data_IF_932324640460
#
_entry.id   IF_932324640460
#
_cell.length_a   1.000
_cell.length_b   1.000
_cell.length_c   1.000
_cell.angle_alpha   90.00
_cell.angle_beta   90.00
_cell.angle_gamma   90.00
#
_symmetry.space_group_name_H-M   'P 1'
#
loop_
_entity.id
_entity.type
_entity.pdbx_description
1 polymer ?
#
# COMPACT_ATOMS: atom_id res chain seq x y z
N UNK A 1 10.47 -19.41 2.32
CA UNK A 1 10.70 -17.91 2.91
C UNK A 1 9.45 -17.31 2.86
N UNK A 2 8.23 -17.51 2.43
CA UNK A 2 7.04 -17.19 2.77
C UNK A 2 7.21 -17.19 4.71
N UNK A 3 6.77 -18.04 5.55
CA UNK A 3 6.86 -17.80 6.71
C UNK A 3 7.85 -17.01 7.38
N UNK A 4 9.11 -16.69 6.61
CA UNK A 4 10.22 -15.94 7.49
C UNK A 4 9.99 -14.52 7.02
N UNK A 5 9.34 -14.13 5.72
CA UNK A 5 8.88 -12.45 5.40
C UNK A 5 7.79 -12.41 6.96
N UNK A 6 6.68 -13.30 6.88
CA UNK A 6 5.34 -12.67 7.89
C UNK A 6 6.03 -12.74 8.66
N UNK A 7 6.94 -13.71 9.44
CA UNK A 7 7.40 -13.42 10.81
C UNK A 7 8.12 -12.41 11.38
N UNK A 8 9.06 -11.96 10.60
CA UNK A 8 10.34 -10.42 10.17
C UNK A 8 9.12 -9.58 10.41
N UNK A 9 8.23 -9.46 10.04
CA UNK A 9 7.37 -8.47 9.68
C UNK A 9 6.52 -8.21 11.18
N UNK A 10 6.01 -9.97 11.90
CA UNK A 10 5.53 -9.50 12.91
C UNK A 10 6.66 -8.85 14.11
N UNK A 11 7.72 -9.59 14.21
CA UNK A 11 8.91 -8.80 15.05
C UNK A 11 9.24 -7.47 14.39
N UNK A 12 8.99 -7.02 13.31
CA UNK A 12 8.63 -5.48 13.52
C UNK A 12 7.75 -4.64 14.04
N UNK A 13 6.84 -5.02 14.65
CA UNK A 13 5.63 -4.62 14.94
C UNK A 13 5.67 -4.52 16.21
N UNK A 14 5.84 -6.12 16.81
CA UNK A 14 6.24 -6.61 18.06
C UNK A 14 7.20 -5.17 18.74
N UNK A 15 8.40 -4.75 17.87
CA UNK A 15 9.15 -3.84 18.03
C UNK A 15 8.59 -2.69 18.47
N UNK A 16 7.56 -2.16 17.74
CA UNK A 16 6.83 -1.14 17.45
C UNK A 16 5.74 -1.16 18.67
N UNK A 17 5.10 -1.99 19.13
CA UNK A 17 4.15 -2.14 20.74
C UNK A 17 4.92 -1.86 21.42
N UNK A 18 6.44 -2.55 21.72
CA UNK A 18 7.57 -2.89 23.05
C UNK A 18 7.53 -1.55 23.24
N UNK A 19 7.27 -0.16 22.32
CA UNK A 19 8.04 0.91 22.55
C UNK A 19 7.17 2.09 22.19
N UNK A 20 5.16 1.62 22.58
CA UNK A 20 4.49 2.61 22.07
C UNK A 20 4.59 3.64 23.09
N UNK A 21 4.33 5.01 22.16
CA UNK A 21 3.97 6.30 22.68
C UNK A 21 5.94 6.71 22.73
N UNK A 22 7.16 6.13 21.73
CA UNK A 22 8.16 6.53 21.55
C UNK A 22 8.25 6.23 20.35
N UNK A 23 8.76 6.70 19.45
CA UNK A 23 9.14 6.31 18.05
C UNK A 23 10.92 5.70 18.18
N UNK A 24 11.17 4.79 17.85
CA UNK A 24 12.46 3.83 18.04
C UNK A 24 13.04 3.59 16.40
N UNK A 25 12.56 4.80 15.86
CA UNK A 25 12.73 3.74 14.09
C UNK A 25 13.76 4.59 13.88
N UNK A 26 15.01 3.90 14.19
CA UNK A 26 17.06 4.37 14.30
C UNK A 26 17.27 3.84 12.95
N UNK A 27 18.42 3.92 12.25
CA UNK A 27 19.01 3.77 11.54
C UNK A 27 19.00 2.23 10.98
N UNK A 28 19.05 1.08 11.96
CA UNK A 28 18.94 -0.06 11.93
C UNK A 28 17.88 -0.43 11.19
N UNK A 29 16.48 -0.10 12.29
CA UNK A 29 15.46 -0.16 11.98
C UNK A 29 14.57 0.02 10.83
N UNK A 30 15.30 1.04 10.32
CA UNK A 30 15.43 1.40 8.74
C UNK A 30 15.04 1.12 7.63
N UNK A 31 16.52 0.83 8.07
CA UNK A 31 17.07 -0.27 6.81
C UNK A 31 16.46 -1.50 6.59
N UNK A 32 15.95 -2.36 8.00
CA UNK A 32 15.44 -3.55 8.29
C UNK A 32 13.83 -3.79 7.21
N UNK A 33 13.69 -2.58 7.52
CA UNK A 33 11.77 -2.20 6.70
C UNK A 33 12.54 -1.99 5.16
N UNK A 34 13.35 -1.22 5.31
CA UNK A 34 13.67 -1.28 3.19
C UNK A 34 14.16 -2.02 2.56
N UNK A 35 14.68 -3.23 3.44
CA UNK A 35 15.30 -4.28 3.32
C UNK A 35 13.77 -5.44 3.01
N UNK A 36 13.18 -5.42 3.48
CA UNK A 36 11.89 -6.20 3.42
C UNK A 36 10.80 -6.05 2.79
N UNK A 37 10.98 -4.20 2.52
CA UNK A 37 10.47 -3.55 1.07
C UNK A 37 10.77 -4.88 0.05
N UNK A 38 12.22 -4.21 0.06
CA UNK A 38 13.03 -4.46 -1.31
C UNK A 38 13.30 -6.36 -1.16
N UNK A 39 13.06 -7.02 -0.62
CA UNK A 39 13.08 -8.45 -0.73
C UNK A 39 11.71 -8.83 -1.32
N UNK A 40 10.05 -8.44 -0.68
CA UNK A 40 9.35 -8.40 -1.72
C UNK A 40 9.45 -8.01 -3.09
N UNK A 41 9.45 -6.79 -3.50
CA UNK A 41 10.09 -6.77 -4.70
C UNK A 41 10.68 -7.58 -5.45
N UNK A 42 12.02 -7.95 -5.48
CA UNK A 42 12.89 -8.47 -5.82
C UNK A 42 12.46 -9.94 -6.11
N UNK A 43 11.17 -10.34 -5.74
CA UNK A 43 10.35 -11.93 -5.92
C UNK A 43 9.44 -11.57 -7.01
N UNK A 44 9.01 -10.45 -7.44
CA UNK A 44 7.98 -9.81 -7.64
C UNK A 44 7.89 -11.19 -9.27
N UNK A 45 6.95 -11.76 -9.57
CA UNK A 45 7.19 -12.75 -10.79
C UNK A 45 7.12 -14.42 -10.20
N UNK A 46 7.69 -14.60 -8.97
CA UNK A 46 7.34 -15.80 -8.38
C UNK A 46 6.06 -15.58 -7.54
N UNK A 47 5.52 -16.62 -7.57
CA UNK A 47 4.22 -16.82 -6.51
C UNK A 47 4.54 -16.91 -5.13
N UNK A 48 5.29 -15.48 -5.05
CA UNK A 48 5.03 -15.40 -3.35
C UNK A 48 4.04 -15.53 -2.87
N UNK A 49 3.17 -16.39 -1.84
CA UNK A 49 2.13 -17.11 -1.03
C UNK A 49 2.50 -16.05 -0.02
N UNK A 50 2.53 -14.58 0.53
CA UNK A 50 2.71 -14.12 0.87
C UNK A 50 1.48 -13.86 1.75
N UNK A 51 1.13 -13.44 3.14
CA UNK A 51 0.06 -13.30 3.32
C UNK A 51 0.10 -11.47 3.69
N UNK A 52 -1.42 -11.33 2.93
CA UNK A 52 -1.61 -9.84 2.34
C UNK A 52 -1.40 -8.68 3.51
N UNK A 53 -1.62 -9.51 4.21
CA UNK A 53 -1.50 -8.99 5.88
C UNK A 53 -0.48 -8.07 6.16
N UNK A 54 0.69 -8.85 6.45
CA UNK A 54 2.04 -8.53 6.66
C UNK A 54 2.68 -7.69 5.54
N UNK A 55 1.90 -7.81 4.31
CA UNK A 55 2.64 -6.74 3.05
C UNK A 55 2.05 -5.29 3.71
N UNK A 56 0.68 -5.15 4.28
CA UNK A 56 -0.31 -3.64 4.46
C UNK A 56 0.68 -3.54 5.95
N UNK A 57 0.88 -4.29 6.57
CA UNK A 57 1.52 -3.79 8.15
C UNK A 57 3.20 -3.62 7.54
N UNK A 58 3.94 -4.47 6.92
CA UNK A 58 5.06 -3.60 6.84
C UNK A 58 4.77 -2.12 6.09
N UNK A 59 3.81 -1.71 5.13
CA UNK A 59 3.80 -0.47 4.19
C UNK A 59 2.93 0.51 5.57
N UNK A 60 2.58 0.21 6.06
CA UNK A 60 2.12 0.95 7.54
C UNK A 60 3.21 1.13 8.15
N UNK A 61 4.06 0.39 8.55
CA UNK A 61 5.28 0.62 9.06
C UNK A 61 6.24 1.72 8.54
N UNK A 62 5.96 1.41 7.35
CA UNK A 62 7.45 1.98 7.04
C UNK A 62 6.15 3.70 6.70
N UNK A 63 5.68 3.98 6.34
CA UNK A 63 5.02 5.20 5.72
C UNK A 63 4.44 5.65 7.39
N UNK A 64 4.18 5.24 8.44
CA UNK A 64 3.43 6.06 9.49
C UNK A 64 4.75 5.85 10.56
N UNK A 65 5.79 4.92 10.95
CA UNK A 65 6.21 4.65 11.83
C UNK A 65 8.01 5.41 11.45
N UNK A 66 8.42 4.56 9.91
CA UNK A 66 9.30 4.94 9.83
C UNK A 66 9.65 6.41 9.11
N UNK A 67 8.76 7.05 8.35
CA UNK A 67 8.72 8.27 7.56
C UNK A 67 8.09 9.88 8.05
N UNK A 68 7.08 8.97 8.74
CA UNK A 68 6.47 10.40 9.83
C UNK A 68 6.35 10.58 11.40
N UNK A 69 7.52 9.28 11.85
CA UNK A 69 7.71 9.37 13.53
C UNK A 69 6.32 8.99 14.17
N UNK A 70 5.50 8.18 13.45
CA UNK A 70 4.62 8.20 14.44
C UNK A 70 4.83 7.12 15.29
N UNK A 71 4.03 7.60 16.96
CA UNK A 71 3.98 7.03 18.35
C UNK A 71 3.20 5.75 18.67
N UNK A 72 2.46 5.27 17.50
CA UNK A 72 0.98 5.04 18.13
C UNK A 72 0.85 3.50 17.23
N UNK A 73 1.42 2.26 17.91
CA UNK A 73 0.95 1.35 17.96
C UNK A 73 0.54 0.42 17.26
N UNK A 74 -0.89 0.98 17.94
CA UNK A 74 -2.32 0.58 18.25
C UNK A 74 -2.92 0.99 16.83
N UNK A 75 -2.56 2.31 16.25
CA UNK A 75 -3.13 2.88 15.23
C UNK A 75 -2.13 2.43 13.76
N UNK A 76 -1.33 1.88 13.93
CA UNK A 76 -0.41 1.00 12.96
C UNK A 76 -0.94 -0.76 12.52
N UNK A 77 -1.65 -0.76 13.96
CA UNK A 77 -2.12 -2.49 13.60
C UNK A 77 -3.49 -2.12 13.03
N UNK A 78 -4.25 -1.00 13.80
CA UNK A 78 -5.37 -1.01 13.03
C UNK A 78 -5.54 -0.60 11.90
N UNK A 79 -5.12 0.30 11.10
CA UNK A 79 -4.59 0.51 10.19
C UNK A 79 -4.21 -0.81 8.92
N UNK A 80 -3.62 -1.46 9.34
CA UNK A 80 -2.92 -2.87 8.88
C UNK A 80 -4.01 -3.96 8.67
N UNK A 81 -5.24 -3.94 9.63
CA UNK A 81 -6.31 -4.77 9.88
C UNK A 81 -7.35 -4.17 8.93
N UNK A 82 -7.19 -2.27 8.49
CA UNK A 82 -8.52 -1.68 8.21
C UNK A 82 -7.72 -2.53 6.03
N UNK A 83 -6.61 -2.04 6.21
CA UNK A 83 -6.46 -1.76 4.52
C UNK A 83 -6.55 -4.04 3.63
N UNK A 84 -6.78 -4.44 5.04
CA UNK A 84 -6.71 -6.02 4.96
C UNK A 84 -7.85 -5.90 4.27
N UNK A 85 -9.15 -5.81 5.56
CA UNK A 85 -10.21 -6.10 5.28
C UNK A 85 -11.48 -5.16 3.89
N UNK A 86 -10.46 -4.10 3.55
CA UNK A 86 -11.14 -3.33 2.56
C UNK A 86 -10.80 -3.67 1.30
N UNK A 87 -9.70 -4.36 1.10
CA UNK A 87 -9.32 -5.27 -0.21
C UNK A 87 -10.65 -6.08 -0.39
N UNK A 88 -11.75 -6.27 0.28
CA UNK A 88 -12.35 -7.79 -0.12
C UNK A 88 -13.45 -6.24 -0.54
N UNK A 89 -14.04 -6.70 -1.43
CA UNK A 89 -14.78 -5.63 -2.13
C UNK A 89 -16.10 -5.61 -1.80
N UNK A 90 -16.66 -6.36 -0.49
CA UNK A 90 -17.73 -6.87 0.29
C UNK A 90 -17.50 -5.62 1.09
N UNK A 91 -16.69 -4.69 1.51
CA UNK A 91 -16.53 -4.25 2.62
C UNK A 91 -16.36 -2.32 1.63
N UNK A 92 -16.28 -2.48 1.19
CA UNK A 92 -16.23 -1.47 0.20
C UNK A 92 -17.33 -0.77 -0.33
N UNK A 93 -18.23 -2.13 -0.53
CA UNK A 93 -19.57 -1.63 -1.27
C UNK A 93 -20.43 -2.69 -0.31
N UNK A 94 -21.10 -2.20 0.52
CA UNK A 94 -21.82 -2.88 1.46
C UNK A 94 -23.12 -3.39 0.96
N UNK A 95 -23.45 -2.24 0.12
CA UNK A 95 -24.95 -2.37 -0.32
C UNK A 95 -25.02 -2.71 -1.99
N UNK A 96 -26.43 -3.50 -2.02
CA UNK A 96 -26.58 -4.44 -3.34
C UNK A 96 -28.07 -3.64 -3.45
N UNK A 97 -28.16 -2.75 -4.62
CA UNK A 97 -28.95 -1.87 -5.15
C UNK A 97 -30.10 -3.25 -6.30
N UNK A 98 -30.81 -2.40 -6.52
CA UNK A 98 -31.72 -3.33 -7.61
C UNK A 98 -30.78 -3.94 -8.63
N UNK A 99 -31.18 -5.14 -9.28
CA UNK A 99 -30.29 -5.97 -10.32
C UNK A 99 -28.93 -6.44 -9.87
N UNK A 100 -29.03 -6.71 -8.39
CA UNK A 100 -27.70 -7.56 -8.02
C UNK A 100 -26.44 -6.44 -8.05
N UNK A 101 -26.39 -5.09 -8.31
CA UNK A 101 -25.00 -4.57 -8.78
C UNK A 101 -24.86 -3.56 -7.56
N UNK A 102 -23.62 -3.52 -6.62
CA UNK A 102 -22.69 -3.48 -5.59
C UNK A 102 -22.83 -1.97 -5.54
N UNK A 103 -23.27 -1.01 -4.12
CA UNK A 103 -23.41 0.33 -4.31
C UNK A 103 -22.43 1.04 -3.15
N UNK A 104 -22.28 2.06 -3.72
CA UNK A 104 -20.94 2.95 -2.92
C UNK A 104 -21.64 3.22 -1.27
N UNK A 105 -21.12 3.56 -0.38
CA UNK A 105 -21.84 3.34 0.75
C UNK A 105 -21.71 5.45 1.32
N UNK A 106 -22.44 6.12 1.10
CA UNK A 106 -22.85 7.33 1.43
C UNK A 106 -23.16 7.43 3.40
N UNK A 107 -23.05 8.82 3.58
CA UNK A 107 -23.34 9.26 4.61
C UNK A 107 -24.50 9.51 5.34
N UNK A 108 -25.58 9.55 3.54
CA UNK A 108 -27.11 9.60 3.42
C UNK A 108 -27.62 8.24 4.04
N UNK A 109 -26.64 6.90 3.49
CA UNK A 109 -27.35 5.33 4.18
C UNK A 109 -27.06 4.91 5.64
N UNK A 110 -26.18 6.05 6.06
CA UNK A 110 -25.94 5.79 7.68
C UNK A 110 -26.87 6.86 8.21
N UNK A 111 -27.52 7.88 8.04
CA UNK A 111 -28.64 8.28 8.20
C UNK A 111 -29.81 7.61 8.03
N UNK A 112 -30.25 7.02 7.34
CA UNK A 112 -30.96 6.24 6.74
C UNK A 112 -31.44 5.21 7.55
N UNK A 113 -30.53 4.21 8.18
CA UNK A 113 -30.01 3.09 8.57
C UNK A 113 -30.54 3.68 10.29
N UNK A 114 -29.46 5.05 10.70
CA UNK A 114 -30.08 5.52 12.41
C UNK A 114 -31.57 5.75 12.20
N UNK A 115 -32.24 5.82 11.29
CA UNK A 115 -34.04 6.71 11.00
C UNK A 115 -34.69 5.26 11.14
N UNK A 116 -34.40 3.93 10.54
CA UNK A 116 -35.08 3.09 10.15
C UNK A 116 -34.87 1.73 11.44
N UNK A 117 -33.97 1.52 11.80
CA UNK A 117 -33.42 1.20 13.11
C UNK A 117 -32.37 0.08 12.48
N UNK A 118 -31.08 0.18 12.79
CA UNK A 118 -30.17 -0.93 11.86
C UNK A 118 -30.66 -1.92 11.41
N UNK A 119 -30.77 -2.26 9.92
CA UNK A 119 -31.19 -3.35 9.69
C UNK A 119 -29.92 -4.10 8.68
N UNK A 120 -28.77 -3.32 8.09
CA UNK A 120 -27.19 -3.50 8.07
C UNK A 120 -26.22 -4.01 8.52
N UNK A 121 -26.49 -3.42 9.63
CA UNK A 121 -25.11 -3.10 10.69
C UNK A 121 -26.14 -3.53 12.05
N UNK A 122 -24.85 -4.05 12.55
CA UNK A 122 -25.49 -4.37 13.82
C UNK A 122 -26.27 -3.44 14.78
N UNK A 123 -25.23 -1.93 14.77
CA UNK A 123 -25.85 -1.17 15.67
C UNK A 123 -24.92 0.24 15.38
N UNK A 124 -25.51 1.54 15.79
CA UNK A 124 -24.35 2.97 15.04
C UNK A 124 -23.08 2.76 15.08
N UNK A 125 -22.56 2.14 16.03
CA UNK A 125 -20.76 1.94 16.64
C UNK A 125 -20.54 1.32 15.26
N UNK A 126 -20.62 0.04 15.21
CA UNK A 126 -20.66 -0.46 13.86
C UNK A 126 -20.77 0.36 12.64
N UNK A 127 -21.75 1.11 12.42
CA UNK A 127 -21.58 1.93 10.84
C UNK A 127 -21.07 2.89 10.70
N UNK A 128 -20.66 3.92 11.80
CA UNK A 128 -20.15 4.74 12.05
C UNK A 128 -18.67 3.93 12.05
N UNK A 129 -18.42 3.28 12.39
CA UNK A 129 -16.85 2.65 12.15
C UNK A 129 -16.29 2.15 11.10
N UNK A 130 -17.59 1.71 10.26
CA UNK A 130 -17.18 0.82 8.50
C UNK A 130 -17.68 2.31 7.91
N UNK A 131 -17.66 3.04 8.48
CA UNK A 131 -18.28 4.58 7.58
C UNK A 131 -16.91 4.96 7.29
N UNK A 132 -16.85 5.37 8.50
CA UNK A 132 -15.38 6.15 8.56
C UNK A 132 -13.82 5.36 8.15
N UNK A 133 -14.09 4.34 8.41
CA UNK A 133 -12.85 3.19 7.69
C UNK A 133 -13.15 3.28 5.55
N UNK A 134 -14.41 3.26 5.26
CA UNK A 134 -14.88 3.56 4.06
C UNK A 134 -13.81 4.97 3.79
N UNK A 135 -14.32 5.60 4.49
CA UNK A 135 -14.40 7.21 3.88
C UNK A 135 -12.50 7.28 3.34
N UNK A 136 -11.62 6.67 4.85
CA UNK A 136 -10.13 7.16 5.14
C UNK A 136 -9.84 6.21 4.16
N UNK A 137 -10.39 4.96 3.38
CA UNK A 137 -9.27 3.54 2.54
C UNK A 137 -9.80 4.02 1.08
N UNK A 138 -11.27 5.15 1.04
CA UNK A 138 -11.01 5.79 -0.44
C UNK A 138 -10.07 6.70 -0.74
N UNK A 139 -10.18 8.10 0.17
CA UNK A 139 -9.48 9.23 0.08
C UNK A 139 -8.22 8.52 0.37
N UNK A 140 -7.81 7.96 1.07
CA UNK A 140 -6.44 7.26 1.21
C UNK A 140 -5.85 7.03 0.16
N UNK A 141 -6.41 5.88 -0.28
CA UNK A 141 -5.87 5.04 -1.52
C UNK A 141 -6.08 5.33 -2.60
N UNK A 142 -6.83 5.88 -3.54
CA UNK A 142 -7.79 6.46 -4.69
C UNK A 142 -7.81 8.13 -4.66
N UNK A 143 -6.23 8.71 -4.23
CA UNK A 143 -6.64 10.25 -4.63
C UNK A 143 -6.70 9.99 -6.18
N UNK A 144 -6.05 9.98 -6.89
CA UNK A 144 -6.52 9.84 -8.58
C UNK A 144 -8.21 9.99 -8.85
N UNK A 145 -8.96 8.69 -8.10
CA UNK A 145 -10.43 8.72 -8.33
C UNK A 145 -11.24 9.63 -8.24
N UNK A 146 -10.94 11.12 -7.31
CA UNK A 146 -11.43 12.22 -7.02
C UNK A 146 -10.55 13.06 -8.20
N UNK A 147 -10.01 13.21 -8.73
CA UNK A 147 -9.47 14.19 -9.47
C UNK A 147 -9.94 14.41 -10.76
N UNK A 148 -10.78 15.52 -10.67
CA UNK A 148 -11.65 15.70 -12.30
C UNK A 148 -11.06 15.20 -13.85
N UNK A 149 -11.60 13.71 -13.93
CA UNK A 149 -11.89 13.53 -15.57
C UNK A 149 -13.16 13.69 -15.84
N UNK A 150 -13.27 14.41 -17.00
CA UNK A 150 -14.24 14.58 -17.33
C UNK A 150 -14.60 13.04 -17.85
N UNK A 151 -15.25 11.80 -18.06
CA UNK A 151 -15.53 10.71 -18.10
C UNK A 151 -15.32 9.69 -17.13
N UNK A 152 -16.13 8.91 -16.30
CA UNK A 152 -16.25 8.53 -15.48
C UNK A 152 -15.06 7.63 -14.99
N UNK A 153 -14.80 7.82 -13.65
CA UNK A 153 -14.08 7.27 -13.21
C UNK A 153 -13.72 5.28 -13.30
N UNK A 154 -13.15 4.94 -12.98
CA UNK A 154 -12.29 3.58 -13.62
C UNK A 154 -13.11 2.57 -12.61
N UNK A 155 -13.57 2.95 -11.26
CA UNK A 155 -14.55 2.48 -10.07
C UNK A 155 -15.67 1.89 -10.16
N UNK A 156 -16.83 2.93 -11.58
CA UNK A 156 -18.15 2.74 -11.52
C UNK A 156 -18.71 3.72 -10.57
N UNK A 157 -17.36 4.99 -9.72
CA UNK A 157 -18.02 5.62 -8.93
C UNK A 157 -18.90 6.72 -9.51
N UNK A 158 -20.12 7.48 -9.05
CA UNK A 158 -20.81 8.11 -9.87
C UNK A 158 -20.20 9.52 -9.29
N UNK A 159 -20.65 10.95 -10.44
CA UNK A 159 -19.80 12.02 -10.49
C UNK A 159 -19.40 12.52 -9.27
N UNK A 160 -18.08 12.94 -9.04
CA UNK A 160 -16.86 12.84 -8.33
C UNK A 160 -17.65 13.51 -7.15
N UNK A 161 -17.75 12.98 -6.32
CA UNK A 161 -18.25 13.83 -5.08
C UNK A 161 -17.00 14.23 -4.36
N UNK A 162 -17.09 15.52 -3.84
CA UNK A 162 -15.94 16.00 -3.88
C UNK A 162 -15.02 15.32 -2.48
N UNK A 163 -13.49 15.56 -2.02
CA UNK A 163 -12.96 14.35 -1.34
C UNK A 163 -13.18 15.10 0.10
N UNK A 164 -13.32 16.37 -0.02
CA UNK A 164 -13.60 16.87 1.13
C UNK A 164 -14.75 16.83 1.88
N UNK A 165 -15.58 16.40 1.15
CA UNK A 165 -17.18 15.25 1.74
C UNK A 165 -16.39 13.76 2.60
N UNK A 166 -15.73 12.80 2.10
CA UNK A 166 -15.52 11.90 2.96
C UNK A 166 -14.55 12.28 4.20
N UNK A 167 -13.62 13.50 3.82
CA UNK A 167 -12.50 13.73 4.82
C UNK A 167 -13.64 14.21 6.12
N UNK A 168 -14.83 15.37 5.53
CA UNK A 168 -15.66 15.98 7.01
C UNK A 168 -16.51 14.68 7.44
N UNK A 169 -17.29 13.48 6.68
CA UNK A 169 -18.06 12.88 7.16
C UNK A 169 -17.79 11.53 7.35
N UNK A 170 -15.93 11.52 7.02
CA UNK A 170 -15.35 10.35 7.80
C UNK A 170 -14.79 11.07 9.54
N UNK A 171 -14.24 12.02 9.42
CA UNK A 171 -14.13 12.35 10.40
C UNK A 171 -15.06 12.62 11.82
N UNK A 172 -16.64 12.88 11.19
CA UNK A 172 -17.25 12.61 12.07
C UNK A 172 -18.08 11.22 12.76
N UNK A 173 -17.58 9.94 11.58
CA UNK A 173 -18.30 9.05 11.95
C UNK A 173 -16.95 8.51 12.96
N UNK A 174 -16.15 8.79 12.57
CA UNK A 174 -14.85 8.07 13.06
C UNK A 174 -15.72 8.59 15.00
N UNK A 175 -15.66 9.92 15.43
CA UNK A 175 -15.86 10.92 16.41
C UNK A 175 -17.11 10.05 17.24
N UNK A 176 -18.55 9.63 16.17
CA UNK A 176 -19.05 9.25 17.12
C UNK A 176 -18.81 8.06 17.21
N UNK A 177 -18.40 7.22 16.45
CA UNK A 177 -18.25 5.51 16.92
C UNK A 177 -17.63 5.60 18.40
N UNK A 178 -16.25 6.74 18.50
CA UNK A 178 -15.37 7.12 19.56
C UNK A 178 -16.71 7.17 20.92
N UNK A 179 -17.30 7.96 20.52
CA UNK A 179 -18.42 8.17 21.46
C UNK A 179 -19.18 7.72 22.08
N UNK A 180 -19.64 6.40 21.58
CA UNK A 180 -20.51 5.35 21.91
C UNK A 180 -19.77 4.09 22.69
N UNK A 181 -20.67 3.71 23.39
CA UNK A 181 -20.17 2.79 24.71
C UNK A 181 -19.51 1.52 23.75
N UNK A 182 -20.33 0.83 23.09
CA UNK A 182 -19.51 0.25 22.61
C UNK A 182 -17.65 0.03 22.37
N UNK A 183 -17.49 1.16 21.87
CA UNK A 183 -16.03 1.87 21.77
C UNK A 183 -15.13 1.37 22.74
N UNK A 184 -15.67 1.61 24.00
CA UNK A 184 -14.81 1.26 25.48
C UNK A 184 -14.72 0.10 25.67
N UNK A 185 -15.95 -0.82 25.38
CA UNK A 185 -16.26 -2.19 25.60
C UNK A 185 -15.15 -2.37 24.68
N UNK A 186 -14.92 -2.45 23.49
CA UNK A 186 -14.10 -2.77 22.40
C UNK A 186 -12.50 -2.21 22.46
N UNK A 187 -12.52 -1.22 23.64
CA UNK A 187 -10.84 -0.91 23.61
C UNK A 187 -10.74 0.21 22.59
N UNK A 188 -11.64 0.48 21.40
CA UNK A 188 -11.35 0.86 20.43
C UNK A 188 -11.07 2.47 20.37
N UNK A 189 -11.94 3.33 22.01
CA UNK A 189 -11.89 4.77 21.78
C UNK A 189 -10.89 5.61 22.03
N UNK A 190 -9.75 5.27 21.96
CA UNK A 190 -8.69 6.10 22.05
C UNK A 190 -8.27 6.10 20.38
N UNK A 191 -8.26 5.18 19.43
CA UNK A 191 -8.03 4.62 18.46
C UNK A 191 -8.68 6.05 17.53
N UNK A 192 -9.98 5.40 17.59
CA UNK A 192 -11.18 6.16 16.77
C UNK A 192 -11.06 7.62 16.86
N UNK A 193 -11.14 8.67 18.13
CA UNK A 193 -10.56 9.51 18.13
C UNK A 193 -9.51 10.01 17.70
N UNK A 194 -8.38 9.91 17.84
CA UNK A 194 -6.92 9.94 16.97
C UNK A 194 -7.36 10.06 15.96
N UNK A 195 -7.95 8.74 15.29
CA UNK A 195 -8.39 8.58 13.72
C UNK A 195 -9.43 9.80 13.21
N UNK A 196 -10.45 10.39 14.11
CA UNK A 196 -10.72 11.25 14.00
C UNK A 196 -10.24 13.00 13.99
N UNK A 197 -9.62 12.88 14.80
CA UNK A 197 -8.53 14.37 15.05
C UNK A 197 -7.64 14.52 14.19
N UNK A 198 -6.97 13.38 13.52
CA UNK A 198 -5.93 13.25 12.86
C UNK A 198 -5.84 13.01 11.65
N UNK A 199 -6.99 13.02 10.69
CA UNK A 199 -7.83 12.14 9.93
C UNK A 199 -6.86 12.47 8.43
N UNK A 200 -7.10 13.28 8.37
CA UNK A 200 -5.70 14.12 6.85
C UNK A 200 -4.41 13.65 7.17
N UNK A 201 -4.04 13.78 8.40
CA UNK A 201 -2.53 12.95 8.38
C UNK A 201 -2.48 11.46 8.00
N UNK A 202 -3.27 10.62 8.07
CA UNK A 202 -3.58 9.10 8.09
C UNK A 202 -3.97 9.02 6.39
N UNK A 203 -4.75 9.71 5.76
CA UNK A 203 -4.85 9.59 4.43
C UNK A 203 -3.73 10.38 3.76
N UNK A 204 -3.15 11.10 4.29
CA UNK A 204 -1.17 11.66 3.30
C UNK A 204 -0.71 10.19 3.25
N UNK A 205 -0.68 9.83 4.69
CA UNK A 205 0.05 8.91 5.13
C UNK A 205 -0.03 7.46 3.92
N UNK A 206 -1.88 7.01 3.90
CA UNK A 206 -2.05 6.84 3.25
C UNK A 206 -1.93 6.68 1.60
N UNK A 207 -2.65 7.80 1.11
CA UNK A 207 -2.09 8.65 -0.09
C UNK A 207 -0.50 8.05 -0.75
N UNK A 208 0.66 8.18 0.63
CA UNK A 208 1.31 7.84 0.09
C UNK A 208 2.32 7.00 -0.60
N UNK A 209 1.41 6.19 0.74
CA UNK A 209 1.54 4.40 1.12
C UNK A 209 0.81 3.86 -0.88
N UNK A 210 -0.17 4.35 -1.42
CA UNK A 210 -0.94 4.01 -2.56
C UNK A 210 0.05 4.39 -4.14
N UNK A 211 0.25 5.96 -3.61
CA UNK A 211 1.13 6.66 -5.31
C UNK A 211 2.85 5.41 -4.77
N UNK A 212 3.51 4.92 -3.54
CA UNK A 212 4.46 4.44 -3.79
C UNK A 212 4.54 2.81 -4.40
N UNK A 213 3.74 2.13 -3.20
CA UNK A 213 3.66 0.52 -3.18
C UNK A 213 2.52 0.22 -4.13
N UNK A 214 1.11 0.57 -4.22
CA UNK A 214 -0.04 -0.04 -4.59
C UNK A 214 -0.31 0.16 -6.13
N UNK A 215 -1.08 1.77 -6.40
CA UNK A 215 -0.83 2.43 -7.81
C UNK A 215 -0.20 2.94 -8.43
N UNK A 216 1.08 3.02 -7.60
CA UNK A 216 2.21 3.43 -8.46
C UNK A 216 2.76 2.05 -8.10
N UNK A 217 2.87 0.44 -8.79
CA UNK A 217 3.84 0.46 -9.34
C UNK A 217 4.93 0.82 -9.35
N UNK A 218 5.67 1.44 -8.50
CA UNK A 218 6.44 2.79 -8.28
C UNK A 218 7.19 2.15 -9.56
N UNK A 219 7.09 2.94 -10.91
CA UNK A 219 8.14 2.50 -11.98
C UNK A 219 9.21 2.93 -11.73
N UNK A 220 9.90 3.98 -11.10
CA UNK A 220 11.13 4.12 -10.19
C UNK A 220 11.62 2.60 -9.40
N UNK A 221 11.50 2.66 -8.15
CA UNK A 221 11.78 1.19 -7.83
C UNK A 221 12.05 0.44 -8.55
N UNK A 222 11.00 -0.29 -9.87
CA UNK A 222 11.58 -1.27 -10.72
C UNK A 222 12.01 -0.86 -11.47
N UNK A 223 12.38 0.22 -12.25
CA UNK A 223 13.62 0.76 -12.93
C UNK A 223 14.96 0.76 -11.98
N UNK A 224 15.04 1.34 -10.74
CA UNK A 224 15.99 0.99 -9.99
C UNK A 224 16.63 -0.48 -9.81
N UNK A 225 15.32 -1.15 -9.36
CA UNK A 225 15.62 -2.76 -9.79
C UNK A 225 16.30 -3.05 -10.96
N UNK A 226 15.32 -2.86 -12.03
CA UNK A 226 15.62 -3.77 -13.77
C UNK A 226 17.67 -2.96 -13.63
N UNK A 227 17.64 -1.84 -13.16
CA UNK A 227 19.09 -0.93 -13.58
C UNK A 227 20.19 -1.78 -12.80
N UNK A 228 19.95 -2.18 -11.58
CA UNK A 228 20.45 -3.08 -10.41
C UNK A 228 20.90 -4.32 -10.88
N UNK A 229 20.03 -5.20 -11.07
CA UNK A 229 20.22 -6.36 -11.68
C UNK A 229 20.78 -6.42 -13.27
N UNK A 230 20.92 -5.39 -14.24
CA UNK A 230 21.40 -5.05 -15.09
C UNK A 230 23.12 -5.03 -14.81
N UNK A 231 22.98 -3.70 -13.80
CA UNK A 231 24.34 -3.44 -13.22
C UNK A 231 25.39 -4.51 -13.43
N UNK A 232 24.72 -4.88 -12.05
CA UNK A 232 25.05 -6.45 -11.73
C UNK A 232 25.46 -7.57 -12.48
N UNK A 233 24.57 -8.03 -13.86
CA UNK A 233 24.81 -8.32 -15.01
C UNK A 233 26.45 -8.26 -15.46
N UNK A 234 26.05 -7.08 -16.30
CA UNK A 234 27.69 -6.16 -16.36
C UNK A 234 28.42 -6.56 -16.14
N UNK A 235 28.66 -6.09 -14.38
CA UNK A 235 29.77 -6.87 -13.81
C UNK A 235 30.49 -8.26 -13.22
N UNK A 236 28.99 -9.07 -13.75
CA UNK A 236 29.62 -10.68 -13.16
C UNK A 236 29.28 -11.89 -14.64
N UNK A 237 29.11 -10.90 -15.49
CA UNK A 237 28.20 -11.90 -16.28
C UNK A 237 27.09 -13.06 -16.24
N UNK A 238 26.71 -13.08 -14.60
CA UNK A 238 25.58 -13.76 -14.51
C UNK A 238 23.95 -13.93 -15.00
N UNK A 239 23.72 -14.74 -15.65
CA UNK A 239 22.44 -14.66 -16.47
C UNK A 239 21.28 -14.44 -15.23
N UNK A 240 21.34 -14.71 -14.20
CA UNK A 240 20.56 -15.02 -13.87
C UNK A 240 20.07 -13.29 -12.96
N UNK A 241 20.69 -12.39 -13.08
CA UNK A 241 20.51 -11.04 -13.38
C UNK A 241 19.71 -10.31 -14.53
N UNK A 242 20.57 -10.97 -15.38
CA UNK A 242 19.92 -10.30 -16.60
C UNK A 242 18.48 -10.90 -17.16
N UNK A 243 17.96 -11.89 -16.64
CA UNK A 243 16.55 -12.39 -16.15
C UNK A 243 15.41 -11.79 -15.73
N UNK A 244 15.99 -11.28 -14.47
CA UNK A 244 15.95 -10.40 -13.21
C UNK A 244 15.48 -8.84 -13.83
N UNK A 245 16.30 -8.48 -14.16
CA UNK A 245 16.00 -7.47 -15.35
C UNK A 245 15.15 -7.08 -16.45
N UNK A 246 14.96 -8.12 -17.02
CA UNK A 246 14.13 -8.45 -18.28
C UNK A 246 12.62 -8.57 -17.75
N UNK A 247 12.26 -9.09 -16.23
CA UNK A 247 11.23 -9.25 -15.62
C UNK A 247 10.70 -7.97 -14.98
N UNK A 248 11.66 -6.92 -14.69
CA UNK A 248 11.27 -5.82 -14.28
C UNK A 248 11.10 -4.99 -15.86
N UNK A 249 11.57 -5.15 -16.57
CA UNK A 249 11.42 -3.92 -17.83
C UNK A 249 10.41 -4.50 -18.07
N UNK A 250 9.70 -5.60 -18.34
CA UNK A 250 8.27 -6.49 -18.69
C UNK A 250 7.39 -5.36 -17.79
N UNK A 251 7.38 -5.66 -16.34
CA UNK A 251 6.25 -4.61 -15.64
C UNK A 251 6.16 -3.36 -15.75
N UNK A 252 7.56 -2.41 -16.42
CA UNK A 252 7.52 -1.40 -16.80
C UNK A 252 6.98 -0.91 -18.29
N UNK A 253 6.38 -2.34 -19.21
CA UNK A 253 6.32 -2.26 -20.28
C UNK A 253 7.29 -1.58 -21.58
N UNK A 254 8.76 -1.93 -20.81
CA UNK A 254 10.05 -1.50 -21.60
C UNK A 254 10.17 -2.12 -22.79
N UNK A 255 10.64 -2.35 -24.27
CA UNK A 255 10.95 -2.70 -25.46
C UNK A 255 12.47 -3.10 -25.85
N UNK A 256 12.47 -4.09 -26.97
CA UNK A 256 14.34 -3.77 -27.43
C UNK A 256 14.15 -2.48 -27.83
N UNK A 257 13.04 -1.59 -28.53
CA UNK A 257 13.27 -0.68 -29.05
C UNK A 257 13.44 0.79 -28.46
N UNK A 258 13.06 0.45 -26.74
CA UNK A 258 13.65 1.58 -25.86
C UNK A 258 14.22 1.22 -25.05
N UNK A 259 15.12 -0.11 -24.76
CA UNK A 259 16.23 -0.33 -24.12
C UNK A 259 17.11 -1.35 -24.76
N UNK A 260 17.77 -1.65 -26.24
CA UNK A 260 18.27 -2.36 -26.74
C UNK A 260 19.19 -3.29 -26.09
N UNK A 261 20.22 -2.27 -24.75
CA UNK A 261 20.93 -3.21 -24.38
C UNK A 261 21.05 -4.06 -23.44
N UNK A 262 19.67 -4.05 -22.67
CA UNK A 262 18.67 -5.12 -22.10
C UNK A 262 18.61 -6.73 -22.72
N UNK A 263 18.06 -6.29 -24.13
CA UNK A 263 17.83 -7.71 -24.58
C UNK A 263 18.97 -7.80 -25.71
N UNK A 264 19.92 -7.93 -25.95
CA UNK A 264 21.28 -8.10 -26.74
C UNK A 264 21.81 -8.78 -26.01
N UNK A 265 22.27 -10.06 -26.24
CA UNK A 265 23.48 -10.62 -25.72
C UNK A 265 24.66 -9.83 -25.49
N UNK A 266 25.56 -9.50 -24.44
CA UNK A 266 26.25 -9.42 -24.29
C UNK A 266 27.73 -10.00 -25.05
N UNK A 267 28.22 -8.43 -25.98
CA UNK A 267 28.96 -9.04 -26.67
C UNK A 267 30.72 -9.05 -25.36
N UNK A 268 30.99 -10.70 -25.52
CA UNK A 268 32.10 -11.00 -24.66
C UNK A 268 33.26 -9.61 -24.63
N UNK A 269 33.96 -8.95 -24.03
CA UNK A 269 34.71 -8.61 -24.17
C UNK A 269 35.77 -8.85 -24.39
N UNK A 270 36.56 -9.11 -25.51
CA UNK A 270 38.05 -9.63 -26.18
C UNK A 270 38.68 -8.93 -25.53
N UNK A 271 39.25 -9.14 -24.68
CA UNK A 271 40.19 -8.76 -23.99
C UNK A 271 41.39 -8.84 -25.19
N UNK A 272 41.45 -7.47 -25.97
CA UNK A 272 42.45 -7.76 -27.00
C UNK A 272 43.94 -7.44 -26.61
N UNK A 273 44.85 -8.49 -26.24
CA UNK A 273 45.95 -8.84 -26.08
C UNK A 273 46.84 -7.67 -27.00
N UNK A 274 47.42 -7.04 -26.28
CA UNK A 274 48.19 -5.66 -26.82
C UNK A 274 49.04 -6.21 -27.56
N UNK A 275 49.70 -7.63 -27.75
CA UNK A 275 50.84 -8.29 -28.25
C UNK A 275 50.68 -8.14 -29.73
N UNK A 276 49.82 -8.14 -30.59
CA UNK A 276 49.50 -8.85 -31.38
C UNK A 276 49.71 -7.98 -32.53
N UNK A 277 51.17 -7.65 -33.00
CA UNK A 277 51.65 -6.89 -34.93
C UNK A 277 51.09 -7.29 -35.84
N UNK A 278 50.88 -6.86 -36.86
CA UNK A 278 50.37 -7.33 -37.91
C UNK A 278 52.01 -8.40 -38.98
N UNK A 279 51.75 -9.64 -39.05
CA UNK A 279 52.76 -10.03 -39.94
C UNK A 279 52.04 -9.58 -41.42
N UNK A 280 52.63 -9.06 -42.33
CA UNK A 280 52.42 -8.82 -43.68
C UNK A 280 53.82 -9.87 -44.31
N UNK A 281 52.90 -10.28 -45.41
CA UNK A 281 53.33 -11.51 -46.34
C UNK A 281 52.87 -12.88 -45.78
#
# INVERSE_FOLDING_TARGET
MTTAFAQRVEELKLQVRRHDGRNVADYAFRRQVDDLISSFYDDIGIVLQVPLRSVFDLLVIKVLYVERGSRDAAVIDYLGDMLTRYLYTRELFPFVGPGGRRQPFYFSDLLEEMQRGFTRFQNLFEAARRYGDNALFLTGLFPQSFRRRRGGGRLGLPRPVDPSYFISTGKACYRMAAEHELAEATQMRPILYRLSRHFELYMDALNDLSDRYIMGLDMNLIADKMLDNFNRYRETGDERYLENARRYAALLRLDEARFPALFRKARGYVIRDPGAGPSIW
#
